data_IF_128163112008
#
_entry.id   IF_128163112008
#
_cell.length_a   1.000
_cell.length_b   1.000
_cell.length_c   1.000
_cell.angle_alpha   90.00
_cell.angle_beta   90.00
_cell.angle_gamma   90.00
#
_symmetry.space_group_name_H-M   'P 1'
#
loop_
_entity.id
_entity.type
_entity.pdbx_description
1 polymer ?
#
# COMPACT_ATOMS: atom_id res chain seq x y z
N UNK A 1 53.13 -5.35 -40.64
CA UNK A 1 51.89 -6.50 -39.48
C UNK A 1 53.66 -6.93 -39.32
N UNK A 2 53.60 -6.95 -37.02
CA UNK A 2 54.33 -7.06 -36.71
C UNK A 2 53.04 -7.59 -35.37
N UNK A 3 53.66 -8.68 -35.16
CA UNK A 3 53.12 -9.38 -34.12
C UNK A 3 53.52 -9.49 -32.68
N UNK A 4 53.08 -9.34 -31.35
CA UNK A 4 53.95 -9.53 -30.10
C UNK A 4 52.40 -10.29 -29.14
N UNK A 5 52.87 -11.56 -29.13
CA UNK A 5 51.95 -12.36 -28.08
C UNK A 5 53.32 -12.26 -26.95
N UNK A 6 52.81 -11.87 -25.38
CA UNK A 6 51.99 -12.69 -24.33
C UNK A 6 51.75 -12.01 -23.19
N UNK A 7 50.65 -11.72 -22.28
CA UNK A 7 50.70 -11.99 -20.92
C UNK A 7 51.79 -11.62 -20.08
N UNK A 8 50.94 -11.45 -18.41
CA UNK A 8 50.25 -12.19 -17.66
C UNK A 8 49.64 -10.40 -16.19
N UNK A 9 48.94 -11.47 -15.57
CA UNK A 9 47.70 -10.78 -15.41
C UNK A 9 47.61 -9.65 -14.29
N UNK A 10 46.43 -8.94 -14.00
CA UNK A 10 46.50 -8.22 -12.75
C UNK A 10 44.81 -8.20 -12.60
N UNK A 11 44.53 -8.86 -11.56
CA UNK A 11 43.56 -9.31 -10.57
C UNK A 11 43.02 -7.74 -9.92
N UNK A 12 41.36 -7.74 -10.44
CA UNK A 12 41.00 -6.45 -9.14
C UNK A 12 39.33 -7.07 -9.58
N UNK A 13 39.39 -7.81 -7.89
CA UNK A 13 37.74 -7.97 -7.30
C UNK A 13 37.32 -6.85 -7.23
N UNK A 14 36.17 -6.29 -7.88
CA UNK A 14 35.30 -5.46 -7.20
C UNK A 14 34.19 -6.03 -7.27
N UNK A 15 33.70 -6.30 -6.27
CA UNK A 15 32.76 -6.84 -5.11
C UNK A 15 31.47 -5.86 -5.98
N UNK A 16 30.41 -6.52 -6.94
CA UNK A 16 29.43 -5.57 -7.21
C UNK A 16 27.69 -6.79 -6.09
N UNK A 17 27.76 -6.08 -5.11
CA UNK A 17 26.53 -6.26 -4.75
C UNK A 17 25.53 -6.47 -5.22
N UNK A 18 25.17 -7.93 -5.68
CA UNK A 18 23.65 -7.97 -6.41
C UNK A 18 22.64 -8.58 -5.72
N UNK A 19 21.91 -7.58 -4.94
CA UNK A 19 20.61 -7.81 -4.83
C UNK A 19 19.86 -8.18 -5.10
N UNK A 20 19.52 -9.74 -5.63
CA UNK A 20 18.09 -10.20 -5.92
C UNK A 20 18.30 -11.41 -5.75
N UNK A 21 17.86 -11.98 -4.05
CA UNK A 21 17.27 -13.13 -3.62
C UNK A 21 15.67 -13.23 -3.91
N UNK A 22 15.64 -14.42 -5.37
CA UNK A 22 14.82 -14.62 -5.54
C UNK A 22 14.80 -16.13 -4.45
N UNK A 23 13.44 -16.33 -3.69
CA UNK A 23 13.12 -18.05 -3.30
C UNK A 23 11.83 -17.78 -2.65
N UNK A 24 10.84 -18.14 -3.68
CA UNK A 24 9.52 -18.54 -2.98
C UNK A 24 9.99 -20.00 -2.30
N UNK A 25 9.20 -19.77 -1.01
CA UNK A 25 8.97 -21.27 -0.06
C UNK A 25 8.19 -21.16 0.22
N UNK A 26 7.27 -22.23 -0.78
CA UNK A 26 6.00 -22.78 0.36
C UNK A 26 6.53 -23.60 1.56
N UNK A 27 6.11 -23.12 2.36
CA UNK A 27 6.59 -23.99 4.20
C UNK A 27 4.96 -24.32 4.04
N UNK A 28 4.37 -25.43 4.15
CA UNK A 28 3.61 -26.18 4.59
C UNK A 28 4.19 -26.50 6.37
N UNK A 29 3.80 -25.63 7.15
CA UNK A 29 3.95 -26.29 8.63
C UNK A 29 2.79 -26.53 9.61
N UNK A 30 2.45 -27.47 9.33
CA UNK A 30 1.40 -28.40 10.38
C UNK A 30 1.92 -28.17 12.04
N UNK A 31 1.70 -27.86 13.08
CA UNK A 31 2.22 -28.03 14.19
C UNK A 31 0.90 -27.26 15.30
N UNK A 32 0.93 -28.44 16.51
CA UNK A 32 -0.38 -27.89 17.19
C UNK A 32 -0.45 -26.48 18.15
N UNK A 33 -1.80 -26.59 17.98
CA UNK A 33 -2.96 -25.72 18.48
C UNK A 33 -2.63 -25.62 20.61
N UNK A 34 -2.44 -24.48 20.68
CA UNK A 34 -2.94 -24.17 22.22
C UNK A 34 -2.99 -22.56 22.48
N UNK A 35 -3.94 -21.88 23.08
CA UNK A 35 -4.61 -20.66 22.62
C UNK A 35 -4.04 -19.72 24.05
N UNK A 36 -3.59 -19.00 23.22
CA UNK A 36 -2.63 -17.93 24.03
C UNK A 36 -3.53 -16.53 23.67
N UNK A 37 -5.11 -16.49 24.52
CA UNK A 37 -5.64 -14.96 24.20
C UNK A 37 -4.80 -14.00 25.39
N UNK A 38 -3.47 -14.06 24.62
CA UNK A 38 -3.07 -12.54 25.11
C UNK A 38 -2.61 -11.34 23.94
N UNK A 39 -4.17 -11.00 23.36
CA UNK A 39 -3.96 -9.59 23.06
C UNK A 39 -5.16 -9.02 22.80
N UNK A 40 -5.71 -8.70 23.93
CA UNK A 40 -7.78 -8.27 24.18
C UNK A 40 -7.62 -6.51 23.65
N UNK A 41 -6.50 -6.42 23.70
CA UNK A 41 -6.43 -4.39 23.59
C UNK A 41 -6.28 -3.39 22.27
N UNK A 42 -5.27 -4.76 21.73
CA UNK A 42 -4.61 -3.88 20.04
C UNK A 42 -5.37 -4.15 19.39
N UNK A 43 -6.92 -5.17 18.81
CA UNK A 43 -7.30 -5.20 18.13
C UNK A 43 -8.35 -4.51 17.46
N UNK A 44 -8.44 -3.66 18.60
CA UNK A 44 -9.58 -2.17 17.86
C UNK A 44 -9.75 -1.58 17.13
N UNK A 45 -8.27 -1.18 16.87
CA UNK A 45 -7.46 -0.74 16.00
C UNK A 45 -7.44 -1.17 14.74
N UNK A 46 -9.12 -1.86 14.21
CA UNK A 46 -9.16 -2.35 13.03
C UNK A 46 -8.65 -2.03 11.97
N UNK A 47 -7.93 -2.95 11.18
CA UNK A 47 -7.36 -2.59 9.45
C UNK A 47 -8.32 -1.44 9.29
N UNK A 48 -8.75 -0.81 9.41
CA UNK A 48 -9.60 -0.12 8.41
C UNK A 48 -9.62 0.83 7.38
N UNK A 49 -7.90 0.58 7.33
CA UNK A 49 -7.33 0.72 5.57
C UNK A 49 -7.51 -0.33 4.78
N UNK A 50 -8.02 -1.38 5.19
CA UNK A 50 -8.56 -2.48 4.20
C UNK A 50 -9.67 -2.31 3.86
N UNK A 51 -9.99 -2.66 2.53
CA UNK A 51 -11.08 -2.58 1.94
C UNK A 51 -11.91 -3.54 1.75
N UNK A 52 -13.41 -3.54 2.61
CA UNK A 52 -14.25 -5.15 2.57
C UNK A 52 -13.92 -5.91 1.13
N UNK A 53 -14.04 -7.04 1.70
CA UNK A 53 -14.04 -8.87 1.09
C UNK A 53 -14.95 -8.81 -0.10
N UNK A 54 -15.68 -8.15 -0.54
CA UNK A 54 -16.54 -8.50 -1.31
C UNK A 54 -15.96 -7.06 -2.78
N UNK A 55 -15.12 -6.47 -2.66
CA UNK A 55 -14.89 -5.50 -3.54
C UNK A 55 -14.28 -5.63 -4.67
N UNK A 56 -14.29 -5.51 -5.86
CA UNK A 56 -13.36 -6.02 -6.91
C UNK A 56 -12.48 -4.80 -7.60
N UNK A 57 -11.55 -5.16 -8.05
CA UNK A 57 -9.98 -4.57 -8.00
C UNK A 57 -10.30 -3.03 -8.34
N UNK A 58 -11.08 -2.06 -8.74
CA UNK A 58 -11.51 -0.93 -9.14
C UNK A 58 -11.76 -0.48 -7.68
N UNK A 59 -12.88 -1.06 -7.19
CA UNK A 59 -13.33 -0.89 -5.91
C UNK A 59 -12.42 -0.67 -4.73
N UNK A 60 -11.40 -1.86 -5.01
CA UNK A 60 -10.26 -2.21 -3.82
C UNK A 60 -9.21 -0.40 -4.11
N UNK A 61 -9.06 -0.10 -5.20
CA UNK A 61 -8.29 0.73 -6.05
C UNK A 61 -9.29 2.37 -5.10
N UNK A 62 -10.06 2.44 -5.94
CA UNK A 62 -11.01 3.60 -5.02
C UNK A 62 -10.88 3.62 -3.94
N UNK A 63 -10.96 2.81 -3.04
CA UNK A 63 -11.35 2.59 -1.56
C UNK A 63 -9.23 3.17 -1.40
N UNK A 64 -8.32 2.11 -1.46
CA UNK A 64 -7.37 2.58 -1.51
C UNK A 64 -6.70 4.36 -1.79
N UNK A 65 -7.55 4.81 -2.80
CA UNK A 65 -6.94 6.01 -3.27
C UNK A 65 -7.76 6.83 -2.50
N UNK A 66 -8.97 6.98 -1.83
CA UNK A 66 -10.05 8.12 -0.84
C UNK A 66 -9.34 8.01 0.41
N UNK A 67 -8.12 6.92 0.89
CA UNK A 67 -8.00 6.95 2.09
C UNK A 67 -6.54 7.78 1.96
N UNK A 68 -5.89 7.44 0.81
CA UNK A 68 -4.46 8.23 0.73
C UNK A 68 -5.02 9.77 0.41
N UNK A 69 -6.25 9.82 -0.53
CA UNK A 69 -7.26 11.32 -0.45
C UNK A 69 -7.20 12.27 1.23
N UNK A 70 -7.75 11.65 1.82
CA UNK A 70 -8.20 12.23 3.08
C UNK A 70 -6.67 11.91 4.13
N UNK A 71 -5.59 11.90 4.13
CA UNK A 71 -4.43 11.60 4.76
C UNK A 71 -3.81 12.94 3.95
N UNK A 72 -3.58 13.20 2.93
CA UNK A 72 -3.30 14.26 1.98
C UNK A 72 -4.20 15.83 3.12
N UNK A 73 -5.29 15.52 2.94
CA UNK A 73 -6.16 16.54 3.54
C UNK A 73 -5.69 17.28 4.77
N UNK A 74 -6.16 16.41 5.79
CA UNK A 74 -5.77 16.65 6.70
C UNK A 74 -4.41 16.79 7.12
N UNK A 75 -3.30 16.91 6.47
CA UNK A 75 -1.80 16.69 6.79
C UNK A 75 -1.54 18.22 5.99
N UNK A 76 -2.66 18.63 4.76
CA UNK A 76 -2.65 20.03 4.44
C UNK A 76 -3.32 20.95 4.87
N UNK A 77 -3.92 20.32 6.05
CA UNK A 77 -4.77 21.69 6.98
C UNK A 77 -6.00 21.58 6.05
N UNK A 78 -6.15 21.21 5.39
CA UNK A 78 -7.55 20.98 4.56
C UNK A 78 -9.09 21.08 4.58
N UNK A 79 -10.14 21.78 4.36
CA UNK A 79 -11.21 21.26 4.67
C UNK A 79 -11.89 19.99 4.61
N UNK A 80 -12.37 18.93 4.76
CA UNK A 80 -12.90 17.29 4.43
C UNK A 80 -13.62 17.77 3.54
N UNK A 81 -12.96 17.82 1.97
CA UNK A 81 -13.85 17.67 1.13
C UNK A 81 -13.41 16.47 -0.40
N UNK A 82 -14.21 15.75 -0.65
CA UNK A 82 -13.53 14.05 -1.43
C UNK A 82 -13.66 15.79 -2.73
N UNK A 83 -14.25 16.16 -3.18
CA UNK A 83 -13.76 16.63 -4.44
C UNK A 83 -12.69 18.28 -4.53
N UNK A 84 -11.83 17.78 -3.04
CA UNK A 84 -10.14 18.82 -3.39
C UNK A 84 -9.52 17.76 -4.08
N UNK A 85 -9.84 16.31 -4.75
CA UNK A 85 -8.91 15.21 -5.40
C UNK A 85 -9.63 15.34 -6.76
N UNK A 86 -8.20 15.46 -7.49
CA UNK A 86 -8.23 15.59 -8.90
C UNK A 86 -8.27 14.13 -9.09
N UNK A 87 -7.80 12.91 -8.56
CA UNK A 87 -8.15 11.72 -8.60
C UNK A 87 -9.79 11.10 -8.41
N UNK A 88 -10.50 12.00 -7.53
CA UNK A 88 -11.51 11.72 -7.55
C UNK A 88 -12.66 12.28 -8.64
N UNK A 89 -12.70 13.34 -9.12
CA UNK A 89 -12.91 14.05 -9.85
C UNK A 89 -12.67 13.86 -11.41
N UNK A 90 -11.36 13.27 -12.01
CA UNK A 90 -11.12 12.99 -13.02
C UNK A 90 -10.10 11.62 -12.66
N UNK A 91 -10.46 10.32 -12.09
CA UNK A 91 -9.87 9.57 -12.31
C UNK A 91 -9.46 8.77 -13.38
N UNK A 92 -8.36 8.27 -13.35
CA UNK A 92 -7.57 7.76 -14.42
C UNK A 92 -7.83 6.09 -14.54
N UNK A 93 -9.45 5.88 -14.54
CA UNK A 93 -9.83 4.77 -15.05
C UNK A 93 -10.66 4.39 -16.37
N UNK A 94 -11.17 3.51 -16.59
CA UNK A 94 -12.20 3.58 -17.99
C UNK A 94 -13.41 3.80 -17.03
N UNK A 95 -14.12 4.71 -18.43
CA UNK A 95 -15.31 5.74 -18.15
C UNK A 95 -16.29 4.87 -17.80
N UNK A 96 -16.50 3.65 -17.93
CA UNK A 96 -17.53 2.77 -17.23
C UNK A 96 -17.20 2.19 -16.32
N UNK A 97 -15.85 2.38 -15.28
CA UNK A 97 -15.80 1.80 -14.34
C UNK A 97 -15.78 2.94 -12.92
N UNK A 98 -15.82 4.69 -13.52
CA UNK A 98 -15.73 5.39 -12.72
C UNK A 98 -17.04 5.58 -11.29
N UNK A 99 -18.20 5.24 -11.66
CA UNK A 99 -19.12 5.26 -10.70
C UNK A 99 -18.54 4.62 -9.57
N UNK A 100 -18.60 3.24 -9.80
CA UNK A 100 -18.16 2.23 -8.88
C UNK A 100 -16.58 2.71 -8.21
N UNK A 101 -15.23 3.21 -9.33
CA UNK A 101 -14.18 3.71 -8.35
C UNK A 101 -14.73 4.90 -7.13
N UNK A 102 -15.69 5.69 -7.86
CA UNK A 102 -15.62 6.96 -7.12
C UNK A 102 -16.65 6.62 -5.55
N UNK A 103 -17.57 5.95 -5.94
CA UNK A 103 -18.49 5.35 -4.55
C UNK A 103 -17.26 4.17 -3.60
N UNK A 104 -16.81 3.45 -4.14
CA UNK A 104 -15.06 3.39 -3.47
C UNK A 104 -14.36 3.98 -2.67
N UNK A 105 -14.04 5.09 -3.59
CA UNK A 105 -13.03 6.55 -3.09
C UNK A 105 -14.18 6.48 -1.82
N UNK A 106 -15.08 7.34 -2.19
CA UNK A 106 -16.17 8.16 -0.76
C UNK A 106 -15.84 7.31 0.17
N UNK A 107 -16.16 5.98 0.19
CA UNK A 107 -16.24 5.00 1.23
C UNK A 107 -14.64 5.35 1.86
N UNK A 108 -13.36 4.80 1.55
CA UNK A 108 -12.02 5.12 2.00
C UNK A 108 -11.67 6.25 2.69
N UNK A 109 -12.02 7.41 1.92
CA UNK A 109 -12.11 8.65 2.33
C UNK A 109 -13.16 9.25 3.78
N UNK A 110 -13.94 8.53 3.82
CA UNK A 110 -14.75 8.87 5.14
C UNK A 110 -14.25 7.90 6.22
N UNK A 111 -14.24 6.71 6.08
CA UNK A 111 -13.48 5.70 6.85
C UNK A 111 -12.15 6.24 7.22
N UNK A 112 -11.43 6.84 6.37
CA UNK A 112 -10.13 7.51 6.90
C UNK A 112 -10.37 8.42 8.38
N UNK A 113 -11.19 9.39 7.32
CA UNK A 113 -11.79 10.71 8.22
C UNK A 113 -11.62 10.54 9.49
N UNK A 114 -12.95 9.97 9.47
CA UNK A 114 -13.14 9.41 10.66
C UNK A 114 -12.13 8.92 12.38
N UNK A 115 -11.16 8.27 11.37
CA UNK A 115 -9.97 7.85 12.38
C UNK A 115 -9.12 9.04 12.10
N UNK A 116 -8.57 9.54 11.25
CA UNK A 116 -7.83 11.01 11.63
C UNK A 116 -8.48 11.96 12.38
N UNK A 117 -9.88 12.69 12.47
CA UNK A 117 -10.28 13.24 13.06
C UNK A 117 -10.48 13.08 14.65
N UNK A 118 -10.94 11.47 14.59
CA UNK A 118 -11.12 11.44 16.20
C UNK A 118 -9.68 11.38 16.96
N UNK A 119 -8.26 10.61 16.41
CA UNK A 119 -7.41 10.89 16.58
C UNK A 119 -6.78 12.33 16.87
N UNK A 120 -7.18 13.16 15.99
CA UNK A 120 -6.37 14.51 16.37
C UNK A 120 -7.45 15.01 17.63
N UNK A 121 -8.92 15.13 17.93
CA UNK A 121 -9.31 15.45 18.99
C UNK A 121 -8.76 15.21 20.28
N UNK A 122 -8.46 13.68 20.02
CA UNK A 122 -7.10 13.77 21.53
C UNK A 122 -5.98 13.89 22.40
N UNK A 123 -5.29 15.19 21.05
CA UNK A 123 -4.14 15.58 21.64
C UNK A 123 -4.23 16.76 21.51
#
# INVERSE_FOLDING_TARGET
MKPKLTAIPALALLLGASCFIISKASALSAGPSSPAYVQDHDRDHGNWEAPPGEFNDIQRRGFHDGIEGARKDVGNHRRPDVNNRDEYRHPDVPPETRKVYRAAFRRGYQQAMSHLMEDHDRH
#
